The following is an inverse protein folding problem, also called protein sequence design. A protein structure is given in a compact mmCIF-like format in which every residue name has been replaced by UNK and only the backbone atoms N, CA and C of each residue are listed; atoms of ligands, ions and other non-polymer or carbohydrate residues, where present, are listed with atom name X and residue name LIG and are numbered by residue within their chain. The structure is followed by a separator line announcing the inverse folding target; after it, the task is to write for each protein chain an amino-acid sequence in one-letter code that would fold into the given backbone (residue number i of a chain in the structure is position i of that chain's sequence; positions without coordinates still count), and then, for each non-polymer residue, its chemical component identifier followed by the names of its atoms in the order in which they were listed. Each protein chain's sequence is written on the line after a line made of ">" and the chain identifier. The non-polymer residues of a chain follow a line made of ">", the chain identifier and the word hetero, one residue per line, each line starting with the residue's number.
data_IF_497328094486
#
_entry.id   IF_497328094486
#
_cell.length_a   1.000
_cell.length_b   1.000
_cell.length_c   1.000
_cell.angle_alpha   90.00
_cell.angle_beta   90.00
_cell.angle_gamma   90.00
#
_symmetry.space_group_name_H-M   'P 1'
#
loop_
_entity.id
_entity.type
_entity.pdbx_description
1 polymer ?
#
# COMPACT_ATOMS: atom_id res chain seq x y z
N UNK A 1 -14.25 -0.68 -4.75
CA UNK A 1 -14.95 -0.22 -5.91
C UNK A 1 -14.12 -0.86 -6.98
N UNK A 2 -15.64 -2.13 -7.73
CA UNK A 2 -14.84 -2.76 -8.11
C UNK A 2 -13.49 -2.91 -9.33
N UNK A 3 -12.36 -3.19 -9.01
CA UNK A 3 -11.49 -2.45 -9.74
C UNK A 3 -10.71 -3.43 -10.89
N UNK A 4 -11.09 -4.54 -10.70
CA UNK A 4 -10.64 -5.47 -11.38
C UNK A 4 -9.21 -5.48 -11.49
N UNK A 5 -8.20 -5.87 -10.70
CA UNK A 5 -7.01 -5.98 -10.18
C UNK A 5 -6.64 -6.84 -9.17
N UNK A 6 -7.43 -7.66 -8.58
CA UNK A 6 -7.29 -8.48 -7.28
C UNK A 6 -6.45 -9.78 -8.06
N UNK A 7 -5.50 -10.34 -6.96
CA UNK A 7 -4.50 -10.84 -7.19
C UNK A 7 -3.09 -10.01 -8.54
N UNK A 8 -3.22 -8.78 -8.47
CA UNK A 8 -1.90 -7.96 -9.13
C UNK A 8 -0.86 -7.37 -7.66
N UNK A 9 0.34 -6.70 -8.27
CA UNK A 9 0.92 -6.10 -7.76
C UNK A 9 1.09 -4.49 -7.65
N UNK A 10 0.97 -3.75 -6.59
CA UNK A 10 0.93 -2.53 -6.90
C UNK A 10 2.15 -1.38 -6.20
N UNK A 11 2.78 -0.74 -6.72
CA UNK A 11 3.81 -0.29 -6.43
C UNK A 11 3.80 1.65 -6.07
N UNK A 12 3.49 2.01 -4.74
CA UNK A 12 2.98 3.18 -4.67
C UNK A 12 4.24 4.19 -4.43
N UNK A 13 4.56 5.24 -5.13
CA UNK A 13 5.20 6.24 -5.01
C UNK A 13 4.39 7.25 -4.05
N UNK A 14 5.55 7.82 -3.13
CA UNK A 14 4.35 8.95 -2.28
C UNK A 14 3.32 8.25 -1.63
N UNK A 15 3.73 7.11 -0.97
CA UNK A 15 2.72 5.34 -0.69
C UNK A 15 1.87 5.99 0.64
N UNK A 16 3.14 6.79 1.61
CA UNK A 16 2.60 6.98 2.79
C UNK A 16 1.61 8.48 2.74
N UNK A 17 1.41 9.51 2.14
CA UNK A 17 1.42 10.82 2.05
C UNK A 17 0.04 10.26 1.64
N UNK A 18 -1.10 11.82 2.03
CA UNK A 18 -2.38 11.95 1.40
C UNK A 18 -3.01 10.55 0.78
N UNK A 19 -2.80 11.43 -0.59
CA UNK A 19 -3.66 10.44 -1.83
C UNK A 19 -2.52 8.92 -1.83
N UNK A 20 -1.73 8.51 -1.93
CA UNK A 20 -0.89 7.14 -1.63
C UNK A 20 -1.61 6.59 -1.04
N UNK A 21 -1.64 7.13 0.27
CA UNK A 21 -2.10 5.88 1.91
C UNK A 21 -3.47 5.73 0.88
N UNK A 22 -4.50 6.19 1.10
CA UNK A 22 -5.94 6.09 0.20
C UNK A 22 -5.42 5.64 -0.35
N UNK A 23 -4.82 5.40 -2.04
CA UNK A 23 -5.18 4.53 -2.91
C UNK A 23 -4.27 2.99 -2.68
N UNK A 24 -3.10 3.03 -1.36
CA UNK A 24 -2.83 1.93 -0.90
C UNK A 24 -3.82 1.13 -0.25
N UNK A 25 -5.10 1.42 0.77
CA UNK A 25 -5.97 1.26 1.47
C UNK A 25 -6.88 0.79 0.25
N UNK A 26 -7.44 1.25 -0.79
CA UNK A 26 -8.35 0.94 -1.86
C UNK A 26 -7.66 -0.56 -2.57
N UNK A 27 -6.79 -0.27 -2.90
CA UNK A 27 -6.24 -1.36 -3.31
C UNK A 27 -5.47 -3.00 -2.68
N UNK A 28 -5.49 -2.81 -1.33
CA UNK A 28 -5.23 -3.89 -0.53
C UNK A 28 -6.40 -4.04 -0.30
N UNK A 29 -7.50 -3.60 -0.06
CA UNK A 29 -8.69 -4.04 0.36
C UNK A 29 -9.73 -4.85 -1.51
N UNK A 30 -8.97 -4.58 -2.17
CA UNK A 30 -9.53 -5.12 -3.61
C UNK A 30 -8.36 -6.38 -3.56
N UNK A 31 -7.46 -6.50 -2.72
CA UNK A 31 -6.88 -8.09 -2.95
C UNK A 31 -5.47 -8.01 -3.05
N UNK A 32 -5.09 -6.58 -3.77
CA UNK A 32 -3.92 -6.37 -4.45
C UNK A 32 -2.81 -5.81 -3.31
N UNK A 33 -1.73 -7.00 -3.69
CA UNK A 33 -0.72 -7.05 -2.96
C UNK A 33 0.05 -5.26 -3.37
N UNK A 34 0.71 -5.05 -2.12
CA UNK A 34 1.34 -3.15 -1.99
C UNK A 34 2.05 -2.95 -1.45
N UNK A 35 3.55 -2.67 -2.45
CA UNK A 35 4.95 -1.73 -2.17
C UNK A 35 4.95 -0.31 -1.86
N UNK A 36 4.64 0.35 -0.75
CA UNK A 36 4.31 1.52 -0.13
C UNK A 36 5.92 1.88 -0.21
N UNK A 37 5.96 2.43 -1.45
CA UNK A 37 7.99 3.36 -1.78
C UNK A 37 6.90 4.76 -1.06
N UNK A 38 8.18 5.16 -0.39
CA UNK A 38 8.10 7.04 0.38
C UNK A 38 9.21 6.68 0.74
N UNK A 39 9.54 8.39 1.13
CA UNK A 39 10.67 9.21 1.45
C UNK A 39 10.26 8.62 3.07
N UNK A 40 9.72 9.17 3.78
CA UNK A 40 9.19 8.39 5.40
C UNK A 40 9.05 7.35 5.18
N UNK A 41 10.25 6.85 5.62
CA UNK A 41 10.12 5.08 5.60
C UNK A 41 9.15 4.70 7.24
N UNK A 42 9.07 5.32 8.24
CA UNK A 42 8.29 5.16 9.41
C UNK A 42 7.00 5.07 9.05
N UNK A 43 6.65 5.94 8.43
CA UNK A 43 5.41 6.23 7.53
C UNK A 43 4.64 5.35 7.14
N UNK A 44 5.41 4.52 5.92
CA UNK A 44 5.25 3.96 5.00
C UNK A 44 5.20 2.56 5.31
N UNK A 45 6.04 1.93 6.64
CA UNK A 45 6.15 0.74 7.33
C UNK A 45 4.87 0.91 8.42
N UNK A 46 4.06 1.76 8.83
CA UNK A 46 3.18 1.90 10.18
C UNK A 46 1.81 1.62 9.00
N UNK A 47 1.80 2.21 7.46
CA UNK A 47 0.82 1.55 6.83
C UNK A 47 1.12 0.54 5.80
N UNK A 48 2.33 -0.13 5.80
CA UNK A 48 2.21 -1.31 5.19
C UNK A 48 1.58 -2.03 6.43
N UNK A 49 2.43 -2.32 7.72
CA UNK A 49 1.84 -2.91 8.69
C UNK A 49 0.09 -2.99 9.17
N UNK A 50 -0.58 -2.03 9.16
CA UNK A 50 -2.07 -1.50 9.33
C UNK A 50 -2.67 -2.32 8.37
N UNK A 51 -1.99 -1.92 6.85
CA UNK A 51 -2.70 -2.92 5.59
C UNK A 51 -2.82 -4.37 5.70
N UNK A 52 -2.04 -4.83 6.23
CA UNK A 52 -1.27 -6.38 6.06
C UNK A 52 -2.13 -7.53 7.12
N UNK A 53 -2.49 -6.11 8.63
CA UNK A 53 -3.60 -6.62 9.52
C UNK A 53 -4.95 -6.31 9.07
N UNK A 54 -5.10 -5.18 7.81
CA UNK A 54 -6.85 -5.67 7.98
C UNK A 54 -7.37 -6.33 6.57
N UNK A 55 -6.51 -6.33 5.89
CA UNK A 55 -7.07 -6.72 4.30
C UNK A 55 -5.85 -8.08 4.31
N UNK A 56 -6.52 -9.17 3.63
CA UNK A 56 -5.77 -10.41 2.96
C UNK A 56 -5.16 -10.21 1.64
N UNK A 57 -3.95 -9.12 2.06
CA UNK A 57 -3.31 -8.73 0.75
C UNK A 57 -1.94 -8.83 1.68
N UNK A 58 -0.71 -9.03 1.08
CA UNK A 58 0.56 -8.56 1.79
C UNK A 58 0.64 -7.15 1.42
N UNK A 59 1.10 -6.38 2.43
CA UNK A 59 2.14 -4.56 2.01
C UNK A 59 3.36 -4.83 2.83
N UNK A 60 4.09 -4.18 1.97
CA UNK A 60 5.55 -4.27 2.31
C UNK A 60 6.12 -2.23 2.11
N UNK A 61 6.92 -2.15 2.77
CA UNK A 61 7.56 -0.61 2.56
C UNK A 61 8.71 -0.44 2.13
N UNK A 62 9.18 0.66 1.23
CA UNK A 62 10.77 0.86 0.91
C UNK A 62 11.07 2.11 0.40
N UNK A 63 12.02 2.66 1.37
CA UNK A 63 12.68 4.37 1.24
C UNK A 63 12.68 4.54 0.33
N UNK A 64 12.34 5.78 -0.30
CA UNK A 64 13.08 6.01 -1.51
C UNK A 64 14.15 7.22 -1.06
N UNK A 65 14.85 7.69 -2.45
CA UNK A 65 16.28 8.34 -2.24
C UNK A 65 15.33 9.88 -2.17
#
# INVERSE_FOLDING_TARGET
>A
MQLRIEGRVAIITGGAGGFGSAIAEEYAKEGVQTLIADIALDAAEALAADLSQRYEAASCAVQTN
#
